data_IF_933807142137
#
_entry.id   IF_933807142137
#
_cell.length_a   1.000
_cell.length_b   1.000
_cell.length_c   1.000
_cell.angle_alpha   90.00
_cell.angle_beta   90.00
_cell.angle_gamma   90.00
#
_symmetry.space_group_name_H-M   'P 1'
#
loop_
_entity.id
_entity.type
_entity.pdbx_description
1 polymer ?
#
# COMPACT_ATOMS: atom_id res chain seq x y z
N UNK A 1 26.24 2.78 3.59
CA UNK A 1 24.07 2.78 3.40
C UNK A 1 24.09 1.65 3.01
N UNK A 2 22.88 0.99 3.99
CA UNK A 2 22.14 0.51 3.74
C UNK A 2 21.35 -0.32 2.81
N UNK A 3 21.51 -1.01 1.78
CA UNK A 3 20.67 -1.16 1.10
C UNK A 3 19.59 -2.15 1.82
N UNK A 4 18.22 -2.27 0.94
CA UNK A 4 17.47 -3.27 1.87
C UNK A 4 17.61 -4.48 1.02
N UNK A 5 17.43 -5.39 2.31
CA UNK A 5 17.99 -6.82 1.98
C UNK A 5 16.13 -7.23 0.81
N UNK A 6 16.45 -7.43 -0.02
CA UNK A 6 15.03 -7.85 -0.96
C UNK A 6 15.10 -9.30 -0.47
N UNK A 7 13.27 -10.10 -0.49
CA UNK A 7 13.75 -11.77 -0.38
C UNK A 7 13.52 -12.10 -1.70
N UNK A 8 13.37 -13.36 -1.97
CA UNK A 8 13.24 -13.47 -3.29
C UNK A 8 11.39 -13.23 -3.80
N UNK A 9 10.55 -13.25 -3.12
CA UNK A 9 8.93 -12.86 -3.21
C UNK A 9 8.82 -11.65 -3.53
N UNK A 10 9.63 -10.56 -3.15
CA UNK A 10 9.77 -9.10 -3.43
C UNK A 10 10.24 -8.69 -4.62
N UNK A 11 11.25 -9.69 -5.05
CA UNK A 11 11.88 -9.84 -6.28
C UNK A 11 10.59 -10.22 -7.22
N UNK A 12 10.06 -11.15 -7.25
CA UNK A 12 8.98 -12.06 -7.77
C UNK A 12 7.90 -11.15 -7.74
N UNK A 13 7.43 -9.95 -7.24
CA UNK A 13 6.46 -9.14 -7.49
C UNK A 13 7.19 -8.04 -8.23
N UNK A 14 8.38 -7.69 -8.50
CA UNK A 14 8.74 -6.50 -9.68
C UNK A 14 8.92 -7.45 -10.84
N UNK A 15 8.58 -8.89 -10.99
CA UNK A 15 8.46 -9.30 -12.55
C UNK A 15 7.05 -9.40 -13.08
N UNK A 16 6.85 -8.95 -14.14
CA UNK A 16 5.62 -8.49 -14.52
C UNK A 16 5.59 -8.88 -16.30
N UNK A 17 4.32 -9.82 -16.45
CA UNK A 17 4.10 -10.09 -17.58
C UNK A 17 3.74 -9.25 -18.86
N UNK A 18 4.47 -8.84 -19.96
CA UNK A 18 3.96 -7.88 -20.90
C UNK A 18 4.90 -8.24 -22.27
N UNK A 19 3.78 -8.40 -23.38
CA UNK A 19 3.99 -9.38 -24.48
C UNK A 19 4.11 -10.51 -24.47
N UNK A 20 3.57 -11.16 -23.39
CA UNK A 20 3.85 -12.97 -23.21
C UNK A 20 5.02 -13.33 -23.47
N UNK A 21 5.90 -12.01 -21.99
CA UNK A 21 7.41 -12.15 -21.72
C UNK A 21 7.66 -11.64 -20.11
N UNK A 22 8.20 -12.11 -19.73
CA UNK A 22 8.69 -11.86 -18.08
C UNK A 22 9.39 -11.06 -18.32
N UNK A 23 9.60 -9.93 -17.78
CA UNK A 23 9.64 -8.26 -17.96
C UNK A 23 10.63 -7.94 -16.47
N UNK A 24 11.29 -6.97 -15.93
CA UNK A 24 11.12 -6.37 -15.23
C UNK A 24 11.09 -4.90 -15.56
N UNK A 25 10.74 -3.72 -14.99
CA UNK A 25 10.44 -2.54 -15.01
C UNK A 25 11.82 -1.60 -14.94
N UNK A 26 12.31 -0.36 -15.32
CA UNK A 26 13.90 -0.01 -15.03
C UNK A 26 13.76 0.78 -13.58
N UNK A 27 12.11 1.33 -12.90
CA UNK A 27 12.72 1.58 -11.86
C UNK A 27 12.24 0.64 -10.76
N UNK A 28 11.97 -0.24 -11.07
CA UNK A 28 12.51 -1.54 -10.12
C UNK A 28 13.73 -2.04 -10.25
N UNK A 29 14.26 -2.34 -11.36
CA UNK A 29 15.50 -2.35 -11.23
C UNK A 29 16.14 -1.44 -10.81
N UNK A 30 15.91 0.16 -10.95
CA UNK A 30 16.70 1.03 -9.90
C UNK A 30 16.72 0.81 -8.30
N UNK A 31 15.93 0.39 -8.38
CA UNK A 31 15.36 0.16 -6.80
C UNK A 31 16.12 -0.64 -6.58
N UNK A 32 16.03 -1.54 -6.87
CA UNK A 32 16.98 -3.50 -6.66
C UNK A 32 18.48 -3.01 -6.65
N UNK A 33 19.04 -2.39 -7.33
CA UNK A 33 20.43 -1.90 -7.62
C UNK A 33 20.87 -0.79 -6.65
N UNK A 34 19.93 -0.04 -5.97
CA UNK A 34 20.05 1.39 -5.45
C UNK A 34 20.71 2.08 -6.38
N UNK A 35 20.32 2.25 -7.67
CA UNK A 35 20.36 3.39 -8.62
C UNK A 35 19.38 4.20 -8.49
N UNK A 36 19.35 5.42 -8.82
CA UNK A 36 18.24 6.46 -9.58
C UNK A 36 18.21 6.03 -10.68
N UNK A 37 16.54 6.27 -11.18
CA UNK A 37 16.35 5.33 -12.00
C UNK A 37 16.89 5.98 -13.34
N UNK A 38 16.95 7.73 -13.94
CA UNK A 38 18.00 8.26 -14.72
C UNK A 38 19.26 7.69 -14.67
N UNK A 39 19.93 7.25 -13.66
CA UNK A 39 21.15 7.04 -13.90
C UNK A 39 21.14 5.42 -14.66
N UNK A 40 20.44 4.60 -14.12
CA UNK A 40 20.17 3.37 -14.52
C UNK A 40 19.87 3.67 -16.36
N UNK A 41 19.11 4.55 -16.60
CA UNK A 41 18.59 4.51 -17.92
C UNK A 41 19.92 5.52 -19.15
N UNK A 42 20.72 6.37 -17.96
CA UNK A 42 22.19 6.84 -18.55
C UNK A 42 22.77 6.09 -18.82
N UNK A 43 23.45 4.42 -18.29
CA UNK A 43 24.04 3.41 -18.40
C UNK A 43 23.58 3.02 -19.18
N UNK A 44 22.53 2.31 -19.41
CA UNK A 44 21.61 1.39 -20.62
C UNK A 44 21.80 2.26 -22.30
N UNK A 45 21.77 3.41 -21.95
CA UNK A 45 22.27 4.37 -23.17
C UNK A 45 23.58 4.88 -23.76
N UNK A 46 24.37 4.04 -22.81
CA UNK A 46 25.85 4.46 -23.01
C UNK A 46 26.09 2.98 -23.74
N UNK A 47 25.54 2.43 -23.69
CA UNK A 47 25.59 1.20 -23.77
C UNK A 47 24.40 0.41 -25.02
N UNK A 48 24.19 1.04 -25.45
CA UNK A 48 22.78 0.88 -26.39
C UNK A 48 23.36 -0.31 -27.18
N UNK A 49 24.13 -0.34 -28.18
CA UNK A 49 24.33 -1.67 -28.54
C UNK A 49 23.87 -2.68 -28.20
N UNK A 50 23.87 -3.24 -26.74
CA UNK A 50 24.19 -4.22 -25.93
C UNK A 50 22.21 -5.16 -25.55
N UNK A 51 22.01 -3.47 -25.60
CA UNK A 51 20.17 -3.79 -25.79
C UNK A 51 19.21 -3.80 -26.88
N UNK A 52 19.49 -4.74 -27.50
CA UNK A 52 17.96 -4.57 -28.99
C UNK A 52 17.14 -4.72 -28.24
N UNK A 53 15.78 -4.80 -29.08
CA UNK A 53 14.73 -4.59 -29.05
C UNK A 53 14.13 -5.75 -28.17
N UNK A 54 14.68 -7.17 -27.89
CA UNK A 54 14.53 -8.10 -27.46
C UNK A 54 14.82 -8.54 -26.05
N UNK A 55 15.80 -7.61 -25.60
CA UNK A 55 16.16 -7.15 -24.70
C UNK A 55 15.66 -5.87 -23.56
N UNK A 56 15.42 -5.24 -24.51
CA UNK A 56 14.91 -4.11 -23.42
C UNK A 56 13.98 -3.35 -24.74
N UNK A 57 12.63 -2.82 -24.08
CA UNK A 57 11.87 -2.08 -25.07
C UNK A 57 11.00 -1.48 -24.54
N UNK A 58 10.71 -0.05 -24.84
CA UNK A 58 10.22 0.97 -24.37
C UNK A 58 8.53 0.76 -23.82
N UNK A 59 7.75 0.78 -23.25
CA UNK A 59 6.33 0.63 -22.67
C UNK A 59 5.67 1.54 -23.99
N UNK A 60 4.59 0.86 -24.41
CA UNK A 60 3.24 1.87 -24.91
C UNK A 60 2.43 2.62 -24.11
N UNK A 61 1.46 3.47 -24.01
CA UNK A 61 0.45 4.19 -23.06
C UNK A 61 -0.27 3.43 -22.91
N UNK A 62 -0.88 2.15 -23.70
CA UNK A 62 -1.85 1.46 -23.39
C UNK A 62 -1.33 0.60 -22.33
N UNK A 63 -0.24 -0.17 -22.77
CA UNK A 63 0.72 -0.70 -21.71
C UNK A 63 0.85 -0.54 -20.68
N UNK A 64 0.95 0.68 -20.22
CA UNK A 64 1.38 1.67 -18.79
C UNK A 64 -0.20 1.75 -18.30
N UNK A 65 -1.15 1.83 -18.51
CA UNK A 65 -2.25 1.92 -18.60
C UNK A 65 -2.97 0.72 -18.09
N UNK A 66 -2.54 -0.80 -18.52
CA UNK A 66 -3.30 -1.92 -18.44
C UNK A 66 -2.09 -2.10 -16.85
N UNK A 67 -0.90 -1.79 -16.97
CA UNK A 67 -0.33 -1.81 -15.48
C UNK A 67 -0.44 -1.22 -14.69
N UNK A 68 -1.38 0.31 -14.79
CA UNK A 68 -2.03 0.83 -13.79
C UNK A 68 -2.94 0.60 -13.22
N UNK A 69 -3.87 -0.41 -13.79
CA UNK A 69 -5.34 -0.81 -13.41
C UNK A 69 -5.08 -2.32 -12.43
N UNK A 70 -4.11 -2.61 -12.88
CA UNK A 70 -3.17 -3.79 -12.15
C UNK A 70 -2.96 -3.39 -10.82
N UNK A 71 -3.05 -4.42 -9.29
CA UNK A 71 -2.83 -4.18 -8.15
C UNK A 71 -1.33 -3.72 -8.26
N UNK A 72 -0.75 -3.34 -8.79
CA UNK A 72 0.74 -3.12 -9.34
C UNK A 72 0.47 -1.19 -9.12
N UNK A 73 -0.44 -0.43 -9.06
CA UNK A 73 -0.48 1.15 -9.35
C UNK A 73 0.13 1.77 -8.28
N UNK A 74 0.60 1.07 -7.42
CA UNK A 74 1.02 2.44 -6.14
C UNK A 74 3.04 2.55 -6.51
N UNK A 75 3.62 1.84 -7.41
CA UNK A 75 4.73 1.77 -7.71
C UNK A 75 4.62 2.99 -9.43
N UNK A 76 3.61 2.62 -9.72
CA UNK A 76 3.62 3.39 -11.34
C UNK A 76 2.86 4.92 -11.10
N UNK A 77 2.03 5.20 -9.82
CA UNK A 77 1.85 6.27 -9.87
C UNK A 77 2.70 7.26 -8.97
N UNK A 78 3.81 6.65 -8.35
CA UNK A 78 4.94 7.27 -7.24
C UNK A 78 5.89 7.98 -8.79
N UNK A 79 5.97 7.33 -10.20
CA UNK A 79 6.88 7.73 -10.97
C UNK A 79 6.55 7.94 -12.27
N UNK A 80 5.34 7.89 -12.51
CA UNK A 80 4.88 8.50 -13.85
C UNK A 80 3.89 9.52 -14.59
N UNK A 81 3.21 9.82 -13.32
CA UNK A 81 1.49 10.31 -14.04
C UNK A 81 1.78 11.83 -13.00
N UNK A 82 2.69 12.32 -12.35
CA UNK A 82 2.46 13.55 -11.87
C UNK A 82 3.23 15.11 -12.79
N UNK A 83 2.85 15.08 -13.77
CA UNK A 83 3.04 16.69 -14.14
C UNK A 83 3.50 16.40 -15.71
N UNK A 84 2.37 16.17 -16.97
CA UNK A 84 3.11 17.15 -17.92
C UNK A 84 4.14 16.60 -18.78
N UNK A 85 5.19 15.38 -18.60
CA UNK A 85 6.07 15.28 -19.06
C UNK A 85 6.17 13.21 -18.90
N UNK A 86 5.73 12.89 -20.09
CA UNK A 86 5.46 11.64 -20.20
C UNK A 86 6.76 10.61 -20.19
N UNK A 87 6.88 10.39 -18.73
CA UNK A 87 8.17 9.80 -18.24
C UNK A 87 8.14 8.36 -19.18
N UNK A 88 9.23 7.87 -20.24
CA UNK A 88 8.81 6.37 -20.74
C UNK A 88 9.58 5.73 -20.34
N UNK A 89 9.02 4.40 -19.89
CA UNK A 89 9.11 3.00 -19.06
C UNK A 89 9.86 2.12 -19.90
N UNK A 90 11.02 1.72 -19.49
CA UNK A 90 11.61 0.80 -20.03
C UNK A 90 11.21 -0.66 -19.60
N UNK A 91 11.19 -2.02 -20.22
CA UNK A 91 10.94 -3.19 -20.08
C UNK A 91 12.27 -3.82 -19.94
N UNK A 92 12.74 -4.16 -19.76
CA UNK A 92 13.68 -5.45 -19.57
C UNK A 92 13.50 -6.95 -19.53
N UNK A 93 13.63 -7.45 -20.23
CA UNK A 93 13.45 -9.05 -20.74
C UNK A 93 14.30 -10.01 -19.34
N UNK A 94 14.06 -11.07 -19.75
CA UNK A 94 15.45 -11.90 -18.57
C UNK A 94 16.62 -11.41 -19.00
N UNK A 95 16.94 -11.74 -20.44
CA UNK A 95 17.95 -11.20 -20.89
C UNK A 95 18.75 -10.07 -20.96
N UNK A 96 17.66 -8.87 -21.39
CA UNK A 96 18.18 -7.90 -20.85
C UNK A 96 18.30 -7.48 -19.43
N UNK A 97 18.34 -7.85 -18.30
CA UNK A 97 18.50 -8.34 -16.66
C UNK A 97 19.87 -8.82 -16.44
N UNK A 98 20.13 -9.49 -17.48
CA UNK A 98 21.41 -10.30 -17.54
C UNK A 98 22.44 -9.52 -18.36
N UNK A 99 22.07 -9.00 -19.35
CA UNK A 99 22.84 -7.54 -19.68
C UNK A 99 23.34 -7.06 -19.28
N UNK A 100 22.03 -5.94 -18.14
CA UNK A 100 22.42 -5.04 -17.39
C UNK A 100 23.53 -5.42 -16.52
N UNK A 101 23.20 -6.62 -15.74
CA UNK A 101 24.34 -7.12 -14.79
C UNK A 101 25.33 -6.88 -15.14
N UNK A 102 26.11 -6.91 -16.80
CA UNK A 102 27.22 -6.79 -17.04
C UNK A 102 27.72 -5.28 -17.10
N UNK A 103 26.50 -4.76 -17.55
CA UNK A 103 27.22 -3.04 -17.39
C UNK A 103 26.96 -2.14 -16.42
N UNK A 104 26.24 -2.71 -15.02
CA UNK A 104 26.45 -1.75 -13.47
C UNK A 104 28.10 -2.87 -12.99
N UNK A 105 28.38 -2.07 -12.08
CA UNK A 105 29.13 -2.06 -11.42
C UNK A 105 29.35 -2.15 -9.58
N UNK A 106 29.98 -3.12 -9.37
CA UNK A 106 30.13 -2.65 -7.83
C UNK A 106 29.60 -3.99 -7.74
N UNK A 107 30.02 -4.74 -6.07
CA UNK A 107 29.52 -5.71 -5.41
C UNK A 107 27.84 -6.15 -5.08
N UNK A 108 27.20 -5.04 -4.84
CA UNK A 108 25.93 -5.00 -5.05
C UNK A 108 25.02 -5.43 -5.96
N UNK A 109 25.66 -4.97 -6.75
CA UNK A 109 25.30 -5.08 -8.63
C UNK A 109 25.51 -6.58 -8.80
N UNK A 110 26.48 -7.54 -8.42
CA UNK A 110 26.54 -8.59 -8.91
C UNK A 110 25.50 -9.57 -8.21
N UNK A 111 25.74 -8.92 -6.34
CA UNK A 111 24.32 -9.78 -5.71
C UNK A 111 23.13 -9.68 -6.04
N UNK A 112 22.78 -8.09 -6.65
CA UNK A 112 21.60 -8.07 -7.08
C UNK A 112 21.07 -9.08 -8.20
N UNK A 113 22.09 -8.79 -8.82
CA UNK A 113 22.30 -9.55 -10.14
C UNK A 113 21.91 -11.27 -10.21
N UNK A 114 22.80 -11.72 -9.44
CA UNK A 114 22.36 -12.96 -8.79
C UNK A 114 21.22 -13.72 -7.96
N UNK A 115 20.67 -12.59 -7.18
CA UNK A 115 19.28 -12.61 -6.67
C UNK A 115 18.60 -13.17 -7.67
N UNK A 116 18.34 -11.88 -9.06
CA UNK A 116 17.28 -11.87 -10.12
C UNK A 116 17.30 -12.60 -10.89
N UNK A 117 18.37 -13.33 -11.18
CA UNK A 117 18.33 -14.52 -12.25
C UNK A 117 17.98 -15.44 -11.48
N UNK A 118 18.56 -15.94 -10.22
CA UNK A 118 18.21 -16.92 -9.42
C UNK A 118 16.37 -17.35 -9.46
N UNK A 119 15.58 -15.70 -9.23
CA UNK A 119 13.94 -16.03 -9.36
C UNK A 119 13.70 -16.16 -10.56
N UNK A 120 13.75 -15.67 -11.48
CA UNK A 120 13.76 -16.45 -12.93
C UNK A 120 13.93 -17.16 -12.77
N UNK A 121 14.75 -18.11 -12.77
CA UNK A 121 14.82 -19.44 -12.83
C UNK A 121 13.98 -20.52 -12.28
N UNK A 122 13.79 -19.65 -10.86
CA UNK A 122 12.81 -20.15 -10.00
C UNK A 122 11.45 -20.45 -10.65
N UNK A 123 10.96 -18.74 -11.06
CA UNK A 123 9.99 -19.18 -11.69
C UNK A 123 9.42 -19.34 -13.20
N UNK A 124 10.28 -19.53 -13.83
CA UNK A 124 10.37 -20.59 -15.09
C UNK A 124 10.29 -21.53 -14.71
N UNK A 125 10.84 -23.08 -13.91
CA UNK A 125 10.60 -24.19 -13.39
C UNK A 125 9.17 -24.26 -12.79
N UNK A 126 8.77 -23.56 -11.85
CA UNK A 126 7.41 -23.20 -11.43
C UNK A 126 6.42 -23.24 -12.44
N UNK A 127 6.59 -22.69 -13.41
CA UNK A 127 6.00 -22.32 -14.77
C UNK A 127 5.42 -23.71 -15.40
N UNK A 128 7.05 -24.19 -16.00
CA UNK A 128 7.14 -25.35 -16.44
C UNK A 128 6.75 -26.66 -16.06
N UNK A 129 6.60 -26.70 -14.78
CA UNK A 129 6.54 -28.00 -14.13
C UNK A 129 4.23 -27.75 -13.96
N UNK A 130 3.91 -26.90 -13.42
CA UNK A 130 2.39 -26.34 -13.29
C UNK A 130 1.87 -26.17 -14.86
N UNK A 131 2.25 -26.41 -16.04
CA UNK A 131 2.58 -25.89 -17.48
C UNK A 131 1.29 -26.89 -17.42
N UNK A 132 0.86 -28.22 -17.36
CA UNK A 132 -0.23 -28.83 -17.80
C UNK A 132 -1.45 -28.50 -16.39
N UNK A 133 -0.81 -28.19 -15.45
CA UNK A 133 -2.43 -27.86 -14.66
C UNK A 133 -2.33 -26.22 -15.08
N UNK A 134 -1.99 -25.07 -15.87
CA UNK A 134 -2.24 -23.85 -16.20
C UNK A 134 -2.68 -24.33 -17.73
N UNK A 135 -2.75 -25.06 -18.10
CA UNK A 135 -2.99 -25.21 -19.36
C UNK A 135 -4.74 -26.26 -19.50
N UNK A 136 -5.24 -26.32 -18.46
CA UNK A 136 -6.59 -26.99 -18.52
C UNK A 136 -7.02 -26.01 -18.01
N UNK A 137 -8.43 -26.21 -19.48
CA UNK A 137 -9.23 -24.77 -19.63
C UNK A 137 -9.97 -25.02 -18.06
N UNK A 138 -10.53 -26.14 -17.50
CA UNK A 138 -11.29 -26.55 -16.54
C UNK A 138 -10.99 -26.04 -15.25
N UNK A 139 -9.37 -25.71 -15.14
CA UNK A 139 -8.91 -25.75 -13.75
C UNK A 139 -8.64 -24.17 -14.05
N UNK A 140 -8.29 -23.75 -14.89
CA UNK A 140 -8.66 -21.96 -15.09
C UNK A 140 -9.92 -21.37 -15.05
N UNK A 141 -10.98 -22.07 -15.39
CA UNK A 141 -12.11 -21.96 -15.05
C UNK A 141 -12.73 -22.05 -13.67
N UNK A 142 -12.69 -22.95 -13.33
CA UNK A 142 -12.27 -23.32 -11.84
C UNK A 142 -11.98 -22.20 -10.85
N UNK A 143 -10.81 -21.34 -11.06
CA UNK A 143 -10.09 -20.80 -10.04
C UNK A 143 -10.42 -19.39 -10.72
N UNK A 144 -11.15 -19.13 -11.73
CA UNK A 144 -11.83 -17.75 -11.82
C UNK A 144 -13.19 -17.58 -11.51
N UNK A 145 -13.74 -19.27 -11.42
CA UNK A 145 -15.42 -19.29 -10.34
C UNK A 145 -14.99 -18.90 -9.10
N UNK A 146 -14.01 -19.37 -8.16
CA UNK A 146 -13.55 -19.34 -7.10
C UNK A 146 -13.29 -18.05 -6.67
N UNK A 147 -12.39 -16.94 -7.38
CA UNK A 147 -12.29 -16.25 -7.07
C UNK A 147 -13.33 -14.67 -7.60
N UNK A 148 -14.32 -15.16 -8.45
CA UNK A 148 -15.81 -14.67 -8.41
C UNK A 148 -16.56 -15.08 -7.11
N UNK A 149 -16.63 -16.12 -7.02
CA UNK A 149 -16.92 -16.32 -5.65
C UNK A 149 -16.57 -15.54 -4.31
N UNK A 150 -15.40 -15.85 -3.99
CA UNK A 150 -14.89 -14.87 -3.18
C UNK A 150 -14.79 -13.30 -2.99
N UNK A 151 -14.51 -12.66 -3.97
CA UNK A 151 -15.24 -11.15 -4.31
C UNK A 151 -16.72 -11.18 -4.20
N UNK A 152 -17.32 -11.86 -4.20
CA UNK A 152 -18.96 -11.61 -4.27
C UNK A 152 -18.92 -11.56 -2.66
N UNK A 153 -18.57 -12.91 -1.76
CA UNK A 153 -18.47 -12.81 -0.76
C UNK A 153 -18.04 -11.27 0.32
N UNK A 154 -16.81 -11.23 -0.20
CA UNK A 154 -16.41 -10.06 0.19
C UNK A 154 -16.98 -8.54 0.33
N UNK A 155 -17.72 -8.47 -1.60
CA UNK A 155 -18.46 -7.58 -1.13
C UNK A 155 -19.80 -7.47 -0.30
N UNK A 156 -20.55 -8.58 0.01
CA UNK A 156 -21.88 -8.67 1.07
C UNK A 156 -21.03 -8.10 2.21
N UNK A 157 -20.28 -9.16 2.78
CA UNK A 157 -19.35 -9.13 3.97
C UNK A 157 -18.93 -7.57 3.91
N UNK A 158 -18.01 -6.97 3.32
CA UNK A 158 -17.68 -5.09 3.74
C UNK A 158 -19.33 -4.40 3.71
N UNK A 159 -20.39 -4.77 3.14
CA UNK A 159 -21.74 -3.78 2.66
C UNK A 159 -22.70 -4.58 4.44
N UNK A 160 -22.23 -5.85 4.63
CA UNK A 160 -22.76 -6.24 6.07
C UNK A 160 -22.02 -5.06 7.03
N UNK A 161 -20.80 -5.23 7.17
CA UNK A 161 -20.31 -4.32 8.20
C UNK A 161 -20.74 -2.97 7.96
N UNK A 162 -20.56 -2.14 6.89
CA UNK A 162 -20.58 -0.93 6.78
C UNK A 162 -22.26 -0.93 7.49
N UNK A 163 -23.26 -1.62 7.38
CA UNK A 163 -24.51 -1.57 7.91
C UNK A 163 -24.42 -1.42 9.27
N UNK A 164 -23.56 -2.50 10.06
CA UNK A 164 -23.60 -2.33 11.30
C UNK A 164 -22.34 -1.56 12.17
N UNK A 165 -21.95 -0.67 11.60
CA UNK A 165 -20.84 0.09 11.73
C UNK A 165 -21.96 1.19 11.81
N UNK A 166 -22.59 1.90 10.76
CA UNK A 166 -23.75 2.84 10.19
C UNK A 166 -24.84 2.53 11.41
N UNK A 167 -25.40 1.36 11.90
CA UNK A 167 -25.82 0.95 13.05
C UNK A 167 -25.85 1.38 14.60
N UNK A 168 -24.35 1.23 14.60
CA UNK A 168 -23.43 1.58 15.42
C UNK A 168 -23.02 2.92 15.65
N UNK A 169 -22.51 3.63 14.89
CA UNK A 169 -22.87 5.22 14.79
C UNK A 169 -24.57 5.84 15.17
N UNK A 170 -25.21 5.22 14.64
CA UNK A 170 -26.60 6.20 14.84
C UNK A 170 -26.79 5.52 16.48
N UNK A 171 -26.47 4.54 17.27
CA UNK A 171 -26.89 4.57 18.83
C UNK A 171 -25.76 4.99 19.49
N UNK A 172 -24.67 5.46 19.34
CA UNK A 172 -23.52 5.83 19.93
C UNK A 172 -23.91 7.12 20.56
N UNK A 173 -23.51 7.50 21.58
CA UNK A 173 -23.59 8.76 22.31
C UNK A 173 -22.70 9.41 21.79
N UNK A 174 -23.32 10.32 21.35
CA UNK A 174 -22.09 11.42 20.67
C UNK A 174 -21.68 12.24 22.17
N UNK A 175 -20.05 12.86 21.93
CA UNK A 175 -19.85 13.73 22.88
C UNK A 175 -20.88 15.12 23.35
N UNK A 176 -21.80 15.37 22.51
CA UNK A 176 -22.73 16.60 22.42
C UNK A 176 -23.73 16.10 23.57
N UNK A 177 -24.11 14.60 23.43
CA UNK A 177 -25.05 13.87 23.84
C UNK A 177 -25.00 14.26 25.35
N UNK A 178 -23.51 13.14 25.57
CA UNK A 178 -23.29 13.40 27.23
C UNK A 178 -22.99 14.73 27.53
N UNK A 179 -22.49 15.81 27.34
CA UNK A 179 -22.22 17.01 27.37
C UNK A 179 -23.64 17.51 28.10
N UNK A 180 -25.02 17.34 26.94
CA UNK A 180 -26.09 17.96 27.17
C UNK A 180 -26.54 16.86 28.60
N UNK A 181 -26.35 15.38 28.55
CA UNK A 181 -27.18 14.44 29.62
C UNK A 181 -26.37 15.08 30.72
N UNK A 182 -24.57 16.02 30.86
CA UNK A 182 -24.23 16.09 32.13
C UNK A 182 -24.59 17.32 32.76
N UNK A 183 -25.22 18.05 31.70
CA UNK A 183 -25.44 19.78 32.09
C UNK A 183 -26.71 19.36 32.28
N UNK A 184 -27.51 18.97 32.04
CA UNK A 184 -29.01 18.45 32.50
C UNK A 184 -28.50 17.60 34.14
N UNK A 185 -28.10 16.87 34.29
CA UNK A 185 -27.63 16.50 35.97
C UNK A 185 -27.43 17.48 36.52
N UNK A 186 -26.27 18.72 36.34
CA UNK A 186 -25.53 19.26 36.78
C UNK A 186 -26.53 20.68 37.42
N UNK A 187 -27.63 20.99 36.28
CA UNK A 187 -28.12 22.05 36.32
C UNK A 187 -30.06 21.25 38.04
N UNK A 188 -30.09 20.06 37.98
CA UNK A 188 -30.94 19.84 39.08
C UNK A 188 -30.09 19.52 40.26
N UNK A 189 -28.95 19.35 40.37
CA UNK A 189 -28.08 19.40 41.81
C UNK A 189 -27.52 20.54 42.15
N UNK A 190 -27.19 21.35 41.23
CA UNK A 190 -26.51 22.78 41.47
C UNK A 190 -27.80 24.25 41.67
N UNK A 191 -27.72 24.47 42.57
CA UNK A 191 -28.87 26.14 42.12
C UNK A 191 -28.51 26.77 41.56
N UNK A 192 -29.14 27.28 40.30
CA UNK A 192 -28.69 28.09 39.32
C UNK A 192 -27.22 29.94 39.28
N UNK A 193 -27.87 30.23 40.88
CA UNK A 193 -27.09 30.89 41.68
C UNK A 193 -25.49 30.38 41.74
N UNK A 194 -25.17 29.18 41.77
CA UNK A 194 -23.45 28.84 42.26
C UNK A 194 -23.04 28.57 40.97
N UNK A 195 -24.08 28.28 39.63
CA UNK A 195 -23.46 27.84 38.24
C UNK A 195 -22.43 28.74 37.78
N UNK A 196 -22.74 30.22 38.43
CA UNK A 196 -21.78 31.57 37.89
C UNK A 196 -20.75 31.42 37.74
N UNK A 197 -20.07 30.61 38.72
CA UNK A 197 -18.61 30.89 39.49
C UNK A 197 -17.61 29.95 38.90
N UNK A 198 -18.55 28.71 38.18
CA UNK A 198 -17.92 28.09 37.14
C UNK A 198 -17.56 27.78 35.77
N UNK A 199 -17.03 28.64 35.35
CA UNK A 199 -16.77 28.99 33.53
C UNK A 199 -15.39 28.50 33.54
N UNK A 200 -15.81 27.11 32.86
CA UNK A 200 -14.29 26.65 33.06
C UNK A 200 -13.88 26.82 31.17
N UNK A 201 -12.94 27.75 31.15
CA UNK A 201 -12.30 28.09 29.30
C UNK A 201 -11.70 26.58 29.31
N UNK A 202 -12.43 26.25 28.17
CA UNK A 202 -11.85 24.63 26.81
C UNK A 202 -10.57 24.36 27.03
N UNK A 203 -9.49 24.79 27.52
CA UNK A 203 -8.10 25.17 27.56
C UNK A 203 -7.78 24.54 28.95
N UNK A 204 -8.32 24.13 30.04
CA UNK A 204 -7.92 23.92 31.13
C UNK A 204 -8.57 22.80 31.56
N UNK A 205 -7.74 21.36 31.10
CA UNK A 205 -8.35 20.19 31.63
C UNK A 205 -7.89 19.85 33.21
N UNK A 206 -6.84 20.34 33.32
CA UNK A 206 -6.65 19.82 34.73
C UNK A 206 -7.16 20.79 36.04
N UNK A 207 -7.56 21.90 36.19
CA UNK A 207 -8.73 22.75 36.92
C UNK A 207 -9.78 22.25 36.79
N UNK A 208 -10.61 21.31 35.55
CA UNK A 208 -11.59 21.20 36.30
C UNK A 208 -12.20 19.50 36.54
N UNK A 209 -10.70 18.69 37.00
CA UNK A 209 -10.78 17.43 37.36
C UNK A 209 -10.50 17.68 38.92
N UNK A 210 -9.95 18.82 39.23
CA UNK A 210 -9.70 19.36 40.86
C UNK A 210 -10.87 19.78 41.23
N UNK A 211 -11.82 20.91 40.27
CA UNK A 211 -12.84 21.13 40.96
C UNK A 211 -14.21 19.91 41.04
N UNK A 212 -14.03 19.06 40.28
CA UNK A 212 -14.52 17.79 40.64
C UNK A 212 -14.61 17.12 41.62
N UNK A 213 -13.37 16.83 41.82
CA UNK A 213 -13.07 16.07 43.15
C UNK A 213 -12.88 16.87 44.84
N UNK A 214 -13.13 18.48 43.80
CA UNK A 214 -13.55 19.42 45.83
C UNK A 214 -15.49 19.32 46.03
N UNK A 215 -15.87 19.30 44.57
CA UNK A 215 -17.67 18.88 45.28
C UNK A 215 -17.77 17.27 45.20
N UNK A 216 -16.97 16.63 44.92
CA UNK A 216 -17.35 15.58 44.92
C UNK A 216 -16.98 14.82 47.13
N UNK A 217 -16.18 15.95 47.37
CA UNK A 217 -15.72 16.07 48.76
C UNK A 217 -16.93 17.20 49.61
N UNK A 218 -17.69 17.63 49.32
CA UNK A 218 -18.19 18.30 49.55
C UNK A 218 -19.32 17.43 49.52
N UNK A 219 -19.53 16.91 48.48
CA UNK A 219 -21.13 16.34 48.58
C UNK A 219 -21.07 14.73 49.56
N UNK A 220 -19.89 14.44 49.83
CA UNK A 220 -19.75 13.28 51.01
C UNK A 220 -19.57 13.64 52.40
N UNK A 221 -19.68 15.08 52.67
CA UNK A 221 -19.89 15.51 53.92
C UNK A 221 -21.64 16.09 54.07
N UNK A 222 -22.20 16.01 52.81
CA UNK A 222 -23.73 16.94 53.44
C UNK A 222 -24.58 15.23 53.53
N UNK A 223 -23.98 13.98 53.57
CA UNK A 223 -24.86 13.10 53.27
C UNK A 223 -24.87 12.11 54.95
N UNK A 224 -24.03 13.06 55.84
CA UNK A 224 -24.41 12.19 57.33
C UNK A 224 -24.81 13.58 58.56
#
# INVERSE_FOLDING_TARGET
EFLPSYNDLDIQGMIYEIRGQQVMLDFDLAKLYGYEVKRLNEQVKRNKERFPEDFMFPLTQDEMLELSRSQFATSIQTFGIKGGRTYKINAFTEQGVYMLATVLKGEVAVHQSLMIMRTFKKMRHYINENRQLLGSTDLLNSLIQDNMKIKEEMYNGHKELKTEIDGIKENMVTKNDMKASMNKVLNSFIPKEELKQFVFKDSQPFEANVAYMDIYKEAKHSIY
#
